data_IF_346052649591
#
_entry.id   IF_346052649591
#
_cell.length_a   1.000
_cell.length_b   1.000
_cell.length_c   1.000
_cell.angle_alpha   90.00
_cell.angle_beta   90.00
_cell.angle_gamma   90.00
#
_symmetry.space_group_name_H-M   'P 1'
#
loop_
_entity.id
_entity.type
_entity.pdbx_description
1 polymer ?
#
# COMPACT_ATOMS: atom_id res chain seq x y z
N UNK A 1 -12.09 18.57 2.62
CA UNK A 1 -10.80 18.51 3.09
C UNK A 1 -9.95 17.39 2.36
N UNK A 2 -9.00 17.29 1.64
CA UNK A 2 -8.27 15.89 1.62
C UNK A 2 -7.15 15.81 2.23
N UNK A 3 -7.17 14.62 2.43
CA UNK A 3 -6.58 13.56 3.33
C UNK A 3 -5.17 13.39 2.60
N UNK A 4 -4.41 12.66 2.90
CA UNK A 4 -2.99 11.92 2.13
C UNK A 4 -2.40 10.57 3.24
N UNK A 5 -2.09 9.51 2.41
CA UNK A 5 -1.18 8.66 3.10
C UNK A 5 0.14 8.45 2.31
N UNK A 6 0.65 8.41 3.08
CA UNK A 6 1.89 7.66 2.78
C UNK A 6 2.86 6.55 3.35
N UNK A 7 4.08 5.97 2.59
CA UNK A 7 4.49 4.87 3.28
C UNK A 7 5.90 5.41 3.73
N UNK A 8 6.66 5.21 4.64
CA UNK A 8 8.21 5.41 4.59
C UNK A 8 9.25 4.92 4.15
N UNK A 9 9.81 5.12 2.68
CA UNK A 9 10.38 4.29 2.00
C UNK A 9 12.03 3.90 2.79
N UNK A 10 12.40 4.93 3.72
CA UNK A 10 14.04 4.53 4.30
C UNK A 10 13.73 3.96 5.40
N UNK A 11 12.71 3.78 6.52
CA UNK A 11 12.66 3.78 7.62
C UNK A 11 10.98 2.63 7.59
N UNK A 12 10.80 2.90 8.62
CA UNK A 12 9.35 2.08 9.23
C UNK A 12 8.32 2.55 9.01
N UNK A 13 7.04 2.03 8.24
CA UNK A 13 5.40 1.83 8.73
C UNK A 13 5.12 2.68 7.49
N UNK A 14 3.57 2.44 7.87
CA UNK A 14 2.79 3.52 6.61
C UNK A 14 1.96 4.49 7.55
N UNK A 15 1.11 5.50 7.20
CA UNK A 15 0.58 6.51 8.03
C UNK A 15 -0.39 7.04 6.94
N UNK A 16 -1.31 7.41 7.78
CA UNK A 16 -2.80 8.38 7.23
C UNK A 16 -2.31 9.59 8.04
N UNK A 17 -2.50 10.86 7.02
CA UNK A 17 -2.93 12.29 7.58
C UNK A 17 -3.86 12.96 7.36
N UNK A 18 -4.55 13.08 8.20
CA UNK A 18 -5.87 13.31 8.31
C UNK A 18 -5.91 14.97 8.48
N UNK A 19 -6.27 16.27 7.83
CA UNK A 19 -6.50 17.36 7.70
C UNK A 19 -7.73 18.12 9.00
N UNK A 20 -7.04 17.95 9.99
CA UNK A 20 -7.80 18.44 11.09
C UNK A 20 -8.73 20.07 10.78
N UNK A 21 -7.19 20.72 10.40
CA UNK A 21 -7.30 22.53 10.54
C UNK A 21 -6.76 22.82 9.38
N UNK A 22 -6.75 24.36 9.27
CA UNK A 22 -5.82 25.27 8.31
C UNK A 22 -4.83 24.51 8.79
N UNK A 23 -3.79 23.97 7.90
CA UNK A 23 -2.78 23.48 7.80
C UNK A 23 -2.03 22.87 8.95
N UNK A 24 -3.18 22.04 9.53
CA UNK A 24 -3.36 21.32 10.63
C UNK A 24 -3.90 19.82 10.36
N UNK A 25 -2.54 19.04 10.67
CA UNK A 25 -2.95 17.74 10.30
C UNK A 25 -2.12 16.39 11.09
N UNK A 26 -3.26 15.54 11.63
CA UNK A 26 -3.32 14.78 12.30
C UNK A 26 -2.52 13.21 11.88
N UNK A 27 -1.39 12.62 12.21
CA UNK A 27 -0.85 11.35 11.96
C UNK A 27 -1.42 10.61 12.61
N UNK A 28 -1.83 9.66 11.98
CA UNK A 28 -2.22 8.04 12.25
C UNK A 28 -1.52 7.12 12.01
N UNK A 29 -1.12 6.11 12.42
CA UNK A 29 -0.28 4.71 11.98
C UNK A 29 -1.72 3.68 11.65
N UNK A 30 -1.12 3.35 10.02
CA UNK A 30 -1.70 2.22 9.59
C UNK A 30 -0.96 0.93 9.56
N UNK A 31 -0.15 0.69 9.45
CA UNK A 31 1.27 0.14 10.05
C UNK A 31 2.16 -0.03 10.47
N UNK A 32 2.96 -0.36 11.05
CA UNK A 32 4.49 0.25 11.49
C UNK A 32 4.94 -1.03 12.03
N UNK A 33 4.77 -2.46 11.33
CA UNK A 33 5.17 -3.89 11.06
C UNK A 33 6.21 -4.09 10.27
N UNK A 34 6.47 -3.36 9.52
CA UNK A 34 7.57 -3.31 8.49
C UNK A 34 8.48 -2.35 7.84
N UNK A 35 9.56 -2.13 7.05
CA UNK A 35 9.71 -1.29 6.35
C UNK A 35 10.46 -0.81 5.15
N UNK A 36 10.45 -0.12 5.00
CA UNK A 36 10.74 0.43 3.37
C UNK A 36 9.48 0.60 2.80
N UNK A 37 8.20 0.71 3.16
CA UNK A 37 7.12 1.08 1.76
C UNK A 37 7.03 2.94 0.95
N UNK A 38 7.82 1.97 0.16
CA UNK A 38 7.88 3.28 -1.07
C UNK A 38 7.16 3.43 -2.24
N UNK A 39 6.43 2.90 -2.39
CA UNK A 39 5.38 3.04 -3.40
C UNK A 39 4.29 2.89 -2.79
N UNK A 40 3.02 3.94 -3.10
CA UNK A 40 1.22 3.67 -2.53
C UNK A 40 0.48 4.09 -4.09
N UNK A 41 -0.28 3.35 -3.76
CA UNK A 41 -1.62 4.08 -4.74
C UNK A 41 -2.92 3.94 -4.09
N UNK A 42 -3.62 4.52 -4.19
CA UNK A 42 -5.52 4.47 -4.32
C UNK A 42 -6.01 3.75 -4.92
N UNK A 43 -7.46 2.75 -4.97
CA UNK A 43 -7.94 2.08 -5.70
C UNK A 43 -9.13 1.53 -5.09
N UNK A 44 -9.78 1.79 -5.62
CA UNK A 44 -11.41 0.63 -4.95
C UNK A 44 -10.99 -0.72 -5.22
N UNK A 45 -9.97 -1.52 -4.58
CA UNK A 45 -10.15 -2.76 -4.73
C UNK A 45 -11.07 -3.71 -5.26
N UNK A 46 -12.10 -4.40 -3.91
CA UNK A 46 -13.40 -4.67 -3.62
C UNK A 46 -14.57 -4.39 -3.93
N UNK A 47 -14.41 -3.38 -4.73
CA UNK A 47 -15.70 -2.76 -5.84
C UNK A 47 -16.98 -1.94 -4.38
N UNK A 48 -16.63 -1.73 -3.33
CA UNK A 48 -17.41 -0.82 -2.21
C UNK A 48 -17.58 0.26 -2.58
N UNK A 49 -16.80 0.94 -3.30
CA UNK A 49 -17.24 2.42 -3.62
C UNK A 49 -15.79 2.70 -3.02
N UNK A 50 -14.92 2.62 -1.97
CA UNK A 50 -14.34 3.62 -1.07
C UNK A 50 -12.60 3.11 -1.63
N UNK A 51 -11.66 4.02 -2.16
CA UNK A 51 -11.00 3.21 -2.51
C UNK A 51 -10.17 3.25 -0.91
N UNK A 52 -8.84 1.77 -1.70
CA UNK A 52 -8.38 1.08 -0.51
C UNK A 52 -6.67 1.26 -1.05
N UNK A 53 -5.86 1.18 0.27
CA UNK A 53 -4.73 1.50 -0.03
C UNK A 53 -3.68 0.15 -0.41
N UNK A 54 -3.44 0.26 -1.38
CA UNK A 54 -2.30 -0.56 -2.11
C UNK A 54 -1.13 0.13 -1.50
N UNK A 55 0.01 -0.44 -0.99
CA UNK A 55 1.53 -0.59 -0.94
C UNK A 55 2.13 -1.45 -0.34
N UNK A 56 4.02 -1.11 -0.41
CA UNK A 56 5.05 -2.46 0.09
C UNK A 56 5.86 -2.04 -0.25
N UNK A 57 6.96 -3.16 0.47
CA UNK A 57 8.28 -2.97 0.70
C UNK A 57 9.27 -2.38 -0.38
N UNK A 58 10.29 -1.51 -0.58
CA UNK A 58 11.09 -1.76 -1.52
C UNK A 58 12.02 -2.65 -0.97
N UNK A 59 12.82 -3.62 -1.23
CA UNK A 59 14.24 -4.27 -1.16
C UNK A 59 15.37 -3.96 -1.60
N UNK A 60 15.74 -3.82 -0.75
CA UNK A 60 17.67 -3.75 -1.38
C UNK A 60 17.65 -2.17 -1.84
N UNK A 61 16.61 -1.37 -1.33
CA UNK A 61 16.21 0.45 -1.78
C UNK A 61 17.79 0.77 -1.43
N UNK A 62 18.93 0.43 -0.73
CA UNK A 62 20.16 0.68 -0.64
C UNK A 62 21.05 -0.15 -0.74
N UNK A 63 20.87 -1.19 -1.45
CA UNK A 63 21.90 -2.75 -1.52
C UNK A 63 22.36 -2.98 -0.16
N UNK A 64 21.65 -2.98 0.79
CA UNK A 64 21.90 -3.65 2.35
C UNK A 64 22.80 -2.45 2.92
N UNK A 65 22.80 -1.74 2.60
CA UNK A 65 23.78 -0.43 3.39
C UNK A 65 23.22 0.34 4.24
N UNK A 66 22.12 0.83 4.34
CA UNK A 66 21.17 1.80 4.95
C UNK A 66 20.52 1.19 5.55
N UNK A 67 19.04 1.08 4.81
CA UNK A 67 17.79 0.82 5.03
C UNK A 67 17.33 0.28 6.30
N UNK A 68 16.96 0.24 7.32
CA UNK A 68 16.23 -0.91 7.98
C UNK A 68 15.98 -1.75 7.42
N UNK A 69 16.11 -3.63 8.05
CA UNK A 69 15.58 -4.40 7.42
C UNK A 69 15.80 -4.60 6.10
N UNK A 70 16.56 -4.77 4.99
CA UNK A 70 16.72 -4.33 3.70
C UNK A 70 16.70 -5.78 3.36
N UNK A 71 16.65 -6.84 3.76
CA UNK A 71 16.94 -8.37 3.20
C UNK A 71 15.53 -9.10 4.52
N UNK A 72 15.01 -8.13 4.90
CA UNK A 72 13.46 -8.49 5.26
C UNK A 72 12.44 -8.71 4.43
N UNK A 73 11.28 -9.50 4.57
CA UNK A 73 10.67 -9.88 3.50
C UNK A 73 9.50 -9.01 2.90
N UNK A 74 10.00 -8.81 1.53
CA UNK A 74 9.34 -7.98 0.14
C UNK A 74 7.81 -7.66 0.51
N UNK A 75 7.15 -7.21 1.21
CA UNK A 75 5.64 -7.84 1.79
C UNK A 75 4.88 -6.60 0.88
N UNK A 76 4.34 -7.00 -0.45
CA UNK A 76 3.09 -6.02 -1.08
C UNK A 76 1.41 -6.71 -0.41
N UNK A 77 1.06 -5.30 0.22
CA UNK A 77 -0.29 -5.23 0.78
C UNK A 77 -0.80 -4.35 0.22
N UNK A 78 -2.42 -4.64 0.15
CA UNK A 78 -3.57 -3.74 0.46
C UNK A 78 -4.10 -3.85 1.60
N UNK A 79 -4.14 -2.46 1.85
CA UNK A 79 -5.22 -2.00 3.06
C UNK A 79 -6.46 -1.67 2.75
N UNK A 80 -7.67 -2.37 3.26
CA UNK A 80 -9.50 -2.09 2.90
C UNK A 80 -9.22 -1.15 4.04
N UNK A 81 -10.33 0.20 3.55
CA UNK A 81 -10.11 1.40 3.94
C UNK A 81 -11.76 0.85 4.69
N UNK A 82 -12.28 0.51 6.10
CA UNK A 82 -13.27 0.53 6.43
C UNK A 82 -13.82 1.92 7.25
N UNK A 83 -14.80 2.23 6.79
CA UNK A 83 -15.60 3.57 7.18
C UNK A 83 -16.94 2.86 8.55
N UNK A 84 -16.47 3.52 9.80
CA UNK A 84 -17.12 2.87 10.38
C UNK A 84 -18.75 3.61 10.77
N UNK A 85 -19.77 3.15 11.17
CA UNK A 85 -20.65 4.14 11.77
C UNK A 85 -20.67 5.07 12.69
N UNK A 86 -19.50 4.43 13.29
CA UNK A 86 -19.25 5.52 14.88
C UNK A 86 -18.18 7.00 14.51
N UNK A 87 -17.87 6.80 13.25
CA UNK A 87 -17.12 7.90 12.68
C UNK A 87 -15.34 7.31 12.21
N UNK A 88 -15.51 6.36 13.13
CA UNK A 88 -13.77 5.70 12.68
C UNK A 88 -13.67 5.14 11.51
N UNK A 89 -12.16 5.55 11.34
CA UNK A 89 -11.60 4.25 10.04
C UNK A 89 -10.68 3.80 10.03
N UNK A 90 -11.06 2.17 10.13
CA UNK A 90 -10.22 1.70 10.43
C UNK A 90 -9.91 0.77 8.89
N UNK A 91 -8.46 0.53 9.27
CA UNK A 91 -7.54 -0.71 8.22
C UNK A 91 -7.37 -2.38 8.30
N UNK A 92 -7.99 -3.05 7.59
CA UNK A 92 -7.39 -4.20 7.23
C UNK A 92 -6.66 -4.43 6.31
N UNK A 93 -5.58 -5.15 6.41
CA UNK A 93 -4.75 -5.72 5.95
C UNK A 93 -4.72 -6.78 5.15
N UNK A 94 -4.30 -6.94 4.04
CA UNK A 94 -4.82 -7.95 3.37
C UNK A 94 -3.37 -8.60 2.55
N UNK A 95 -2.29 -9.02 2.34
CA UNK A 95 -1.38 -9.43 1.80
C UNK A 95 -1.69 -9.90 0.49
N UNK A 96 -0.96 -9.31 -0.31
CA UNK A 96 -1.01 -9.88 -2.18
C UNK A 96 -0.10 -10.64 -2.43
N UNK A 97 1.40 -10.41 -1.98
CA UNK A 97 2.60 -11.64 -1.65
C UNK A 97 3.85 -11.03 -0.75
N UNK A 98 4.49 -11.86 -1.01
CA UNK A 98 5.64 -11.84 -0.16
C UNK A 98 7.22 -11.89 -0.47
N UNK A 99 6.74 -11.91 -1.45
CA UNK A 99 8.23 -12.41 -2.64
C UNK A 99 8.42 -11.40 -3.67
N UNK A 100 7.86 -10.31 -3.93
CA UNK A 100 8.38 -9.26 -4.85
C UNK A 100 8.49 -7.76 -4.35
N UNK A 101 7.56 -7.89 -3.43
CA UNK A 101 7.34 -6.30 -2.82
C UNK A 101 6.69 -4.74 -3.86
N UNK A 102 7.77 -3.75 -3.86
CA UNK A 102 7.35 -2.80 -4.82
C UNK A 102 8.74 -1.97 -5.20
N UNK A 103 8.80 -1.67 -6.17
CA UNK A 103 9.84 -0.58 -6.90
C UNK A 103 9.35 0.48 -6.17
N UNK A 104 9.56 1.12 -7.25
CA UNK A 104 9.11 2.92 -7.27
C UNK A 104 8.25 3.40 -7.68
N UNK A 105 7.01 2.21 -8.02
CA UNK A 105 6.00 2.23 -8.72
C UNK A 105 4.88 1.46 -8.58
N UNK A 106 3.73 1.75 -7.76
CA UNK A 106 2.40 0.75 -7.97
C UNK A 106 1.71 1.20 -8.96
N UNK A 107 1.02 0.23 -9.62
CA UNK A 107 -0.15 1.15 -9.97
C UNK A 107 -1.63 -0.22 -10.33
N UNK A 108 -2.76 0.22 -10.05
CA UNK A 108 -3.60 -0.29 -10.06
C UNK A 108 -4.70 0.01 -11.55
N UNK A 109 -5.32 -1.31 -12.00
CA UNK A 109 -5.92 -0.98 -12.98
C UNK A 109 -6.71 -2.29 -13.42
N UNK A 110 -7.65 -2.64 -14.86
CA UNK A 110 -8.31 -3.44 -14.60
C UNK A 110 -7.56 -4.06 -16.43
N UNK A 111 -6.34 -4.62 -16.08
CA UNK A 111 -5.40 -5.00 -16.93
C UNK A 111 -5.99 -6.47 -17.90
N UNK A 112 -6.50 -7.01 -17.42
CA UNK A 112 -6.75 -8.30 -18.13
C UNK A 112 -8.40 -8.03 -19.05
N UNK A 113 -8.93 -6.91 -18.88
CA UNK A 113 -10.58 -6.30 -18.97
C UNK A 113 -11.48 -8.15 -18.65
N UNK A 114 -11.31 -8.01 -17.35
CA UNK A 114 -12.72 -8.88 -16.40
C UNK A 114 -13.34 -7.78 -15.80
N UNK A 115 -13.05 -6.50 -15.81
CA UNK A 115 -14.03 -5.43 -14.84
C UNK A 115 -13.41 -5.90 -13.56
N UNK A 116 -11.92 -6.23 -13.01
CA UNK A 116 -11.65 -6.79 -11.72
C UNK A 116 -10.30 -5.36 -11.85
N UNK A 117 -9.92 -4.83 -10.55
CA UNK A 117 -8.52 -4.01 -10.67
C UNK A 117 -7.17 -5.11 -10.27
N UNK A 118 -6.57 -5.17 -11.53
CA UNK A 118 -5.65 -5.09 -10.85
C UNK A 118 -4.37 -4.97 -10.65
N UNK A 119 -3.36 -5.41 -10.21
CA UNK A 119 -1.98 -4.45 -9.57
C UNK A 119 -0.78 -5.37 -10.43
N UNK A 120 0.13 -3.86 -10.73
CA UNK A 120 1.47 -4.04 -11.86
C UNK A 120 2.54 -3.38 -10.61
N UNK A 121 3.51 -4.14 -10.64
CA UNK A 121 4.49 -3.44 -9.85
C UNK A 121 6.19 -4.22 -10.60
N UNK A 122 7.07 -2.94 -11.02
CA UNK A 122 8.05 -2.96 -11.02
C UNK A 122 9.15 -3.24 -10.14
N UNK A 123 9.88 -4.26 -9.89
CA UNK A 123 10.69 -4.41 -8.75
C UNK A 123 12.05 -4.76 -9.03
N UNK A 124 13.05 -5.14 -8.10
CA UNK A 124 14.65 -5.66 -7.90
C UNK A 124 14.47 -6.91 -8.70
N UNK A 125 13.12 -8.16 -8.17
CA UNK A 125 12.51 -9.08 -8.72
C UNK A 125 12.27 -8.79 -10.27
N UNK A 126 12.02 -8.02 -10.70
CA UNK A 126 11.22 -8.18 -12.25
C UNK A 126 9.89 -7.34 -12.28
N UNK A 127 9.15 -7.46 -13.53
CA UNK A 127 8.13 -7.22 -13.51
C UNK A 127 6.89 -7.73 -13.37
N UNK A 128 5.84 -8.15 -12.24
CA UNK A 128 4.87 -8.63 -11.74
C UNK A 128 3.77 -7.78 -11.93
N UNK A 129 2.64 -9.07 -12.61
CA UNK A 129 1.01 -8.45 -12.43
C UNK A 129 0.61 -9.28 -11.77
N UNK A 130 -0.95 -9.10 -10.72
CA UNK A 130 -1.06 -9.47 -9.76
C UNK A 130 -2.14 -9.61 -10.64
N UNK A 131 -3.37 -10.73 -10.85
CA UNK A 131 -4.65 -10.49 -11.11
C UNK A 131 -5.45 -10.74 -10.09
N UNK A 132 -6.53 -9.88 -10.35
CA UNK A 132 -7.71 -10.20 -9.00
C UNK A 132 -8.76 -11.22 -9.77
N UNK A 133 -8.74 -12.13 -9.17
CA UNK A 133 -9.74 -13.11 -9.51
C UNK A 133 -11.08 -12.93 -8.46
N UNK A 134 -12.23 -13.78 -9.33
CA UNK A 134 -13.77 -13.23 -8.94
C UNK A 134 -13.69 -13.81 -7.41
N UNK A 135 -14.38 -13.43 -6.29
CA UNK A 135 -15.00 -14.23 -5.10
C UNK A 135 -15.59 -15.44 -5.20
N UNK A 136 -15.42 -16.22 -4.95
CA UNK A 136 -16.01 -17.60 -5.01
C UNK A 136 -17.38 -17.63 -4.58
#
# INVERSE_FOLDING_TARGET
>A
RNDFMSGMGHGRGVFWFEQTGDNEWKRHVIDDTYTDAHADELADIDGDGVDDLVVGKTPLAHLGLKDPDEFGTPYLYWYKIVNSDDGKVRFERNLIDDSVGVGRQVTVSDINKDGLPDIAVATRHGVHIFLQEPAS
#
